data_IF_609723317547
#
_entry.id   IF_609723317547
#
_cell.length_a   1.000
_cell.length_b   1.000
_cell.length_c   1.000
_cell.angle_alpha   90.00
_cell.angle_beta   90.00
_cell.angle_gamma   90.00
#
_symmetry.space_group_name_H-M   'P 1'
#
loop_
_entity.id
_entity.type
_entity.pdbx_description
1 polymer ?
#
# COMPACT_ATOMS: atom_id res chain seq x y z
N UNK A 1 -10.15 -10.80 11.26
CA UNK A 1 -8.87 -9.92 11.45
C UNK A 1 -7.99 -9.65 10.59
N UNK A 2 -8.09 -8.55 9.92
CA UNK A 2 -7.16 -8.41 8.66
C UNK A 2 -6.02 -7.25 9.13
N UNK A 3 -4.81 -7.07 7.80
CA UNK A 3 -4.09 -6.41 8.63
C UNK A 3 -3.68 -5.61 7.21
N UNK A 4 -3.53 -4.18 7.74
CA UNK A 4 -2.84 -2.98 6.32
C UNK A 4 -1.82 -3.81 5.55
N UNK A 5 -1.20 -3.01 4.39
CA UNK A 5 -0.69 -3.73 3.58
C UNK A 5 1.17 -2.91 4.11
N UNK A 6 0.96 -2.30 4.99
CA UNK A 6 2.50 -2.30 5.37
C UNK A 6 2.47 -3.01 6.57
N UNK A 7 1.69 -3.58 7.73
CA UNK A 7 2.16 -4.47 8.18
C UNK A 7 2.43 -6.10 7.70
N UNK A 8 1.73 -5.81 6.31
CA UNK A 8 1.74 -7.73 5.69
C UNK A 8 3.48 -7.49 5.41
N UNK A 9 3.66 -6.14 4.49
CA UNK A 9 5.00 -5.96 4.31
C UNK A 9 6.24 -6.26 5.26
N UNK A 10 5.91 -5.36 6.24
CA UNK A 10 6.97 -5.99 7.67
C UNK A 10 6.96 -7.29 7.91
N UNK A 11 6.06 -7.99 7.97
CA UNK A 11 5.93 -9.74 8.08
C UNK A 11 6.76 -10.30 6.97
N UNK A 12 6.13 -9.52 6.40
CA UNK A 12 7.22 -10.30 4.75
C UNK A 12 8.60 -10.40 4.85
N UNK A 13 8.98 -8.87 5.42
CA UNK A 13 10.52 -8.48 5.41
C UNK A 13 11.29 -9.09 6.69
N UNK A 14 10.34 -9.45 7.80
CA UNK A 14 10.79 -10.11 9.13
C UNK A 14 10.93 -11.72 8.63
N UNK A 15 10.51 -12.39 7.52
CA UNK A 15 10.32 -13.55 6.88
C UNK A 15 11.53 -13.64 5.58
N UNK A 16 12.30 -12.73 5.38
CA UNK A 16 13.32 -12.57 4.05
C UNK A 16 12.27 -12.50 3.05
N UNK A 17 10.99 -12.99 2.68
CA UNK A 17 10.31 -12.00 0.98
C UNK A 17 10.38 -10.88 1.19
N UNK A 18 10.69 -10.85 -0.51
CA UNK A 18 11.42 -9.15 -0.94
C UNK A 18 10.21 -8.53 -0.98
N UNK A 19 10.16 -6.86 -0.54
CA UNK A 19 9.30 -6.21 -0.48
C UNK A 19 10.05 -5.03 -0.73
N UNK A 20 9.26 -3.44 -1.79
CA UNK A 20 10.50 -2.67 -2.02
C UNK A 20 10.28 -2.11 -0.62
N UNK A 21 11.24 -1.03 -0.70
CA UNK A 21 11.35 0.14 0.29
C UNK A 21 10.54 0.85 0.68
N UNK A 22 9.88 0.78 2.40
CA UNK A 22 8.54 1.83 2.07
C UNK A 22 8.26 2.14 3.71
N UNK A 23 7.94 2.66 4.10
CA UNK A 23 7.48 3.78 5.59
C UNK A 23 5.97 3.75 5.39
N UNK A 24 5.83 3.64 6.79
CA UNK A 24 4.49 4.52 7.11
C UNK A 24 4.47 5.43 7.50
N UNK A 25 3.32 6.55 7.26
CA UNK A 25 3.45 8.00 7.83
C UNK A 25 1.87 8.66 8.37
N UNK A 26 1.82 9.11 9.07
CA UNK A 26 0.21 9.09 9.52
C UNK A 26 0.46 11.61 9.34
N UNK A 27 1.73 11.45 8.86
CA UNK A 27 1.05 13.18 8.57
C UNK A 27 2.00 13.61 7.13
N UNK A 28 1.81 14.87 6.58
CA UNK A 28 2.81 14.86 5.57
C UNK A 28 4.25 14.96 5.62
N UNK A 29 4.33 15.67 6.78
CA UNK A 29 5.78 15.68 6.98
C UNK A 29 6.83 14.45 6.95
N UNK A 30 5.81 13.44 7.83
CA UNK A 30 6.78 12.63 8.12
C UNK A 30 6.16 11.90 6.20
N UNK A 31 5.63 11.83 5.61
CA UNK A 31 5.28 11.11 4.31
C UNK A 31 7.05 11.68 3.43
N UNK A 32 6.81 13.08 3.35
CA UNK A 32 8.41 13.48 2.84
C UNK A 32 9.68 13.30 3.16
N UNK A 33 9.05 13.15 4.87
CA UNK A 33 11.09 12.55 5.00
C UNK A 33 11.28 11.11 4.98
N UNK A 34 10.18 10.17 4.96
CA UNK A 34 10.37 8.92 4.37
C UNK A 34 10.38 8.95 2.94
N UNK A 35 10.16 9.56 2.00
CA UNK A 35 10.90 9.80 0.80
C UNK A 35 12.49 10.06 0.18
N UNK A 36 12.49 10.97 1.94
CA UNK A 36 14.08 10.65 1.42
C UNK A 36 15.10 9.89 2.02
N UNK A 37 14.56 8.99 3.39
CA UNK A 37 14.93 8.04 3.84
C UNK A 37 15.01 6.85 2.56
N UNK A 38 14.37 6.95 2.18
CA UNK A 38 14.04 5.52 0.93
C UNK A 38 15.04 5.68 -0.17
N UNK A 39 14.96 7.42 -0.12
CA UNK A 39 15.63 7.35 -1.40
C UNK A 39 15.43 7.22 -3.17
N UNK A 40 15.86 7.33 -4.18
CA UNK A 40 15.52 7.11 -5.64
C UNK A 40 15.05 8.38 -6.03
N UNK A 41 14.13 8.12 -7.08
CA UNK A 41 13.63 8.90 -7.66
C UNK A 41 12.74 9.01 -8.09
N UNK A 42 11.59 7.94 -7.96
CA UNK A 42 10.11 8.07 -7.85
C UNK A 42 9.50 6.83 -6.40
N UNK A 43 8.44 7.64 -6.22
CA UNK A 43 7.73 7.09 -5.08
C UNK A 43 5.92 6.57 -5.22
N UNK A 44 5.84 5.77 -4.19
CA UNK A 44 4.15 5.54 -4.62
C UNK A 44 3.73 5.71 -3.07
N UNK A 45 2.88 6.72 -3.21
CA UNK A 45 1.78 7.19 -1.77
C UNK A 45 0.62 6.01 -1.92
N UNK A 46 0.40 5.46 -0.82
CA UNK A 46 -0.93 4.64 -0.96
C UNK A 46 -1.96 4.40 0.43
N UNK A 47 -2.67 5.16 0.01
CA UNK A 47 -3.94 5.21 1.25
C UNK A 47 -3.93 3.17 2.12
N UNK A 48 -3.71 3.54 3.11
CA UNK A 48 -3.59 2.40 3.99
C UNK A 48 -5.64 2.13 4.90
N UNK A 49 -6.47 1.84 3.59
CA UNK A 49 -7.67 0.42 4.07
C UNK A 49 -7.49 -0.59 4.19
N UNK A 50 -8.00 -1.23 4.72
CA UNK A 50 -8.69 -2.50 4.43
C UNK A 50 -8.87 -3.20 2.92
N UNK A 51 -10.16 -2.08 2.48
CA UNK A 51 -10.59 -2.47 1.07
C UNK A 51 -9.80 -2.26 0.22
N UNK A 52 -10.06 -3.06 -0.85
CA UNK A 52 -8.80 -3.58 -2.07
C UNK A 52 -9.57 -1.97 -3.25
N UNK A 53 -8.71 -2.45 -4.58
CA UNK A 53 -9.89 -1.48 -5.56
C UNK A 53 -8.88 0.19 -5.21
N UNK A 54 -8.17 0.64 -4.62
CA UNK A 54 -7.81 1.95 -3.71
C UNK A 54 -7.33 2.37 -5.47
N UNK A 55 -6.43 1.77 -6.23
CA UNK A 55 -5.90 2.81 -7.22
C UNK A 55 -6.61 3.09 -8.20
N UNK A 56 -8.12 2.62 -8.08
CA UNK A 56 -9.24 3.66 -8.77
C UNK A 56 -9.93 4.30 -8.82
N UNK A 57 -9.71 4.43 -7.06
CA UNK A 57 -10.48 5.33 -6.13
C UNK A 57 -9.61 6.61 -5.68
N UNK A 58 -8.10 6.73 -6.25
CA UNK A 58 -7.24 7.27 -6.26
C UNK A 58 -6.17 7.08 -5.27
N UNK A 59 -6.36 6.39 -4.30
CA UNK A 59 -5.87 6.18 -3.16
C UNK A 59 -4.00 5.79 -3.32
N UNK A 60 -4.15 5.25 -4.41
CA UNK A 60 -2.22 4.66 -5.01
C UNK A 60 -2.13 6.38 -6.20
N UNK A 61 -0.69 6.70 -6.12
CA UNK A 61 -0.59 7.93 -6.55
C UNK A 61 1.13 7.57 -6.97
N UNK A 62 1.80 8.08 -7.65
CA UNK A 62 2.97 8.43 -7.62
C UNK A 62 3.67 9.39 -7.38
N UNK A 63 5.03 9.87 -7.09
CA UNK A 63 5.45 10.93 -6.93
C UNK A 63 7.13 11.09 -7.42
N UNK A 64 7.46 12.08 -7.91
CA UNK A 64 8.86 12.32 -8.46
C UNK A 64 9.78 12.87 -7.33
N UNK A 65 9.18 13.74 -6.44
CA UNK A 65 10.05 14.57 -5.43
C UNK A 65 9.02 14.23 -3.90
N UNK A 66 9.81 14.74 -2.98
CA UNK A 66 9.73 14.48 -1.74
C UNK A 66 8.50 15.70 -1.04
N UNK A 67 8.52 16.65 -2.00
CA UNK A 67 7.57 17.16 -1.70
C UNK A 67 6.33 17.06 -2.43
N UNK A 68 6.42 16.28 -3.38
CA UNK A 68 4.67 15.83 -4.20
C UNK A 68 4.29 14.82 -3.35
N UNK A 69 5.30 13.92 -2.82
CA UNK A 69 4.64 12.91 -1.63
C UNK A 69 4.55 13.08 -0.32
N UNK A 70 4.77 14.10 0.04
CA UNK A 70 4.22 15.19 0.95
C UNK A 70 2.67 16.06 0.83
N UNK A 71 2.56 16.25 -0.50
CA UNK A 71 1.27 16.89 -0.85
C UNK A 71 -0.11 16.41 -1.17
N UNK A 72 0.41 14.95 -1.97
CA UNK A 72 -0.43 13.42 -2.05
C UNK A 72 -0.96 12.99 -0.69
N UNK A 73 0.22 12.95 0.90
CA UNK A 73 -0.46 12.21 1.38
C UNK A 73 -1.18 13.68 2.11
N UNK A 74 -0.76 14.72 1.96
CA UNK A 74 -2.21 15.85 2.89
C UNK A 74 -3.08 15.51 1.96
N UNK A 75 -3.53 15.55 1.01
CA UNK A 75 -4.40 15.43 0.24
C UNK A 75 -5.34 14.00 0.64
N UNK A 76 -5.23 12.92 0.84
CA UNK A 76 -5.34 11.75 1.29
C UNK A 76 -5.46 11.48 3.04
N UNK A 77 -4.61 11.98 3.81
CA UNK A 77 -4.79 11.95 5.28
C UNK A 77 -6.09 12.60 5.77
N UNK A 78 -6.74 11.85 6.73
CA UNK A 78 -7.95 12.74 7.31
C UNK A 78 -9.34 12.31 6.60
N UNK A 79 -9.07 12.03 4.81
CA UNK A 79 -10.64 11.92 4.20
C UNK A 79 -11.06 10.27 4.57
N UNK A 80 -11.79 10.15 3.69
CA UNK A 80 -12.75 8.76 3.39
C UNK A 80 -11.87 8.34 2.28
N UNK A 81 -11.80 7.34 1.85
CA UNK A 81 -11.54 6.54 0.72
C UNK A 81 -12.87 5.65 -0.05
N UNK A 82 -13.29 5.90 -1.12
CA UNK A 82 -14.66 5.54 -1.38
C UNK A 82 -14.44 4.24 -2.48
N UNK A 83 -14.39 2.94 -2.25
CA UNK A 83 -13.93 2.38 -3.50
C UNK A 83 -15.12 0.98 -3.15
N UNK A 84 -15.04 -0.10 -4.32
CA UNK A 84 -16.19 -0.59 -4.79
C UNK A 84 -16.42 -1.44 -3.86
N UNK A 85 -15.68 -1.53 -3.12
CA UNK A 85 -15.31 -2.55 -1.84
C UNK A 85 -15.69 -2.00 -0.58
N UNK A 86 -15.40 -1.07 -0.40
CA UNK A 86 -15.79 0.14 0.78
C UNK A 86 -17.54 0.28 1.43
N UNK A 87 -17.78 0.43 0.16
CA UNK A 87 -19.33 0.72 -0.36
C UNK A 87 -19.48 2.72 -0.10
N UNK A 88 -20.14 3.00 -0.45
CA UNK A 88 -20.57 4.52 0.00
C UNK A 88 -19.52 5.41 1.09
N UNK A 89 -19.98 4.78 2.06
CA UNK A 89 -19.51 5.00 3.26
C UNK A 89 -18.16 5.49 3.49
N UNK A 90 -17.21 4.86 2.51
CA UNK A 90 -15.71 4.50 2.44
C UNK A 90 -15.42 4.73 3.58
N UNK A 91 -13.80 3.92 4.00
CA UNK A 91 -12.92 3.76 4.83
C UNK A 91 -11.85 5.17 4.99
N UNK A 92 -11.77 5.55 6.62
CA UNK A 92 -10.80 6.37 6.56
C UNK A 92 -9.69 6.08 6.49
N UNK A 93 -8.75 7.20 5.85
CA UNK A 93 -7.21 7.11 5.82
C UNK A 93 -6.82 7.93 6.82
N UNK A 94 -5.88 7.20 7.83
CA UNK A 94 -5.54 7.37 8.64
C UNK A 94 -4.10 7.83 9.15
N UNK A 95 -3.17 7.04 7.78
CA UNK A 95 -2.11 6.46 7.73
C UNK A 95 -2.01 6.57 6.11
N UNK A 96 -0.68 6.70 5.63
CA UNK A 96 0.03 6.30 4.07
C UNK A 96 0.83 5.51 3.88
N UNK A 97 1.21 4.89 3.07
CA UNK A 97 2.37 3.93 3.30
C UNK A 97 3.38 4.35 1.73
N UNK A 98 4.48 5.24 1.93
CA UNK A 98 5.41 5.50 1.23
C UNK A 98 6.44 4.35 0.66
N UNK A 99 6.23 4.36 -0.47
CA UNK A 99 7.12 3.25 -0.99
C UNK A 99 8.22 3.64 -2.61
N UNK A 100 9.35 2.80 -2.33
CA UNK A 100 9.92 2.94 -3.58
C UNK A 100 9.45 2.81 -4.92
N UNK A 101 9.28 3.14 -5.98
CA UNK A 101 8.67 3.02 -7.30
C UNK A 101 9.27 1.63 -7.62
N UNK A 102 9.06 0.61 -8.39
CA UNK A 102 9.54 -0.21 -9.27
C UNK A 102 9.13 -0.03 -10.56
N UNK A 103 10.15 -0.84 -10.80
CA UNK A 103 10.38 -1.21 -12.64
C UNK A 103 9.76 -2.67 -13.11
N UNK A 104 8.23 -2.20 -13.36
CA UNK A 104 7.45 -3.67 -13.64
C UNK A 104 8.00 -4.04 -14.63
N UNK A 105 8.38 -5.20 -15.21
CA UNK A 105 8.74 -5.62 -16.56
C UNK A 105 7.07 -6.69 -16.56
N UNK A 106 6.73 -7.63 -15.54
CA UNK A 106 5.33 -8.54 -15.39
C UNK A 106 5.11 -8.39 -14.25
N UNK A 107 3.58 -8.63 -14.08
CA UNK A 107 2.75 -8.49 -13.11
C UNK A 107 2.07 -10.14 -12.90
N UNK A 108 1.94 -10.71 -12.39
CA UNK A 108 1.86 -11.98 -11.81
C UNK A 108 0.65 -11.93 -10.78
N UNK A 109 -0.60 -12.74 -10.47
CA UNK A 109 -1.06 -12.87 -9.60
C UNK A 109 -0.63 -14.38 -8.10
N UNK A 110 -0.41 -14.37 -7.16
CA UNK A 110 0.11 -14.98 -6.25
C UNK A 110 -0.95 -15.12 -5.06
N UNK A 111 -1.95 -16.59 -4.68
CA UNK A 111 -2.90 -16.45 -3.19
C UNK A 111 -2.23 -18.11 -2.65
N UNK A 112 -2.15 -17.42 -1.42
CA UNK A 112 -2.60 -18.70 -0.49
C UNK A 112 -3.89 -18.79 0.45
N UNK A 113 -4.60 -19.94 0.45
CA UNK A 113 -5.63 -20.06 1.05
C UNK A 113 -6.04 -21.24 1.95
N UNK A 114 -6.79 -22.09 2.75
CA UNK A 114 -7.17 -23.11 3.28
C UNK A 114 -8.63 -23.10 2.59
N UNK A 115 -8.69 -24.40 1.38
CA UNK A 115 -9.02 -25.59 0.76
C UNK A 115 -9.73 -26.03 1.70
N UNK A 116 -11.19 -25.48 1.82
CA UNK A 116 -12.13 -26.20 2.78
C UNK A 116 -12.66 -27.88 2.21
N UNK A 117 -12.64 -27.85 0.93
CA UNK A 117 -12.76 -29.16 0.15
C UNK A 117 -12.12 -29.85 0.76
N UNK A 118 -10.49 -30.16 0.64
CA UNK A 118 -9.17 -30.85 0.59
C UNK A 118 -8.72 -30.39 1.91
N UNK A 119 -9.01 -29.66 2.92
CA UNK A 119 -8.64 -29.57 4.64
C UNK A 119 -6.85 -29.29 4.20
N UNK A 120 -6.49 -28.45 3.34
CA UNK A 120 -5.01 -27.93 2.84
C UNK A 120 -5.04 -26.70 2.83
N UNK A 121 -3.82 -26.31 2.61
CA UNK A 121 -3.10 -24.73 1.78
C UNK A 121 -3.32 -25.27 0.41
N UNK A 122 -4.10 -24.11 -0.57
CA UNK A 122 -4.09 -24.38 -1.73
C UNK A 122 -3.53 -23.07 -1.86
N UNK A 123 -2.32 -23.10 -3.05
CA UNK A 123 -1.72 -21.80 -3.94
C UNK A 123 -2.47 -21.79 -5.31
N UNK A 124 -2.78 -20.76 -5.51
CA UNK A 124 -3.28 -20.05 -6.86
C UNK A 124 -2.44 -19.52 -7.40
N UNK A 125 -2.14 -19.36 -8.72
CA UNK A 125 -1.26 -18.16 -9.14
C UNK A 125 -1.90 -18.45 -10.91
N UNK A 126 -1.26 -17.24 -11.06
CA UNK A 126 -2.05 -17.10 -12.37
C UNK A 126 -1.28 -15.71 -13.66
#
# INVERSE_FOLDING_TARGET
MNLHEYQAKELFHRFGIPVPSGEVASTPTQAAAAAGRIGGKVWVVKAQVHAGGRGKAGGVKLARSAEEVGQLARAMLGTRLVTKQSGPQGMPVNQVYVEAGSEIDRELYLSLLVDRSRERVAFIAS
#
